data_IF_369603756554
#
_entry.id   IF_369603756554
#
_cell.length_a   1.000
_cell.length_b   1.000
_cell.length_c   1.000
_cell.angle_alpha   90.00
_cell.angle_beta   90.00
_cell.angle_gamma   90.00
#
_symmetry.space_group_name_H-M   'P 1'
#
loop_
_entity.id
_entity.type
_entity.pdbx_description
1 polymer ?
#
# COMPACT_ATOMS: atom_id res chain seq x y z
N UNK A 1 -18.86 -26.13 18.04
CA UNK A 1 -18.34 -25.99 18.33
C UNK A 1 -17.78 -24.49 17.66
N UNK A 2 -17.70 -23.87 18.72
CA UNK A 2 -16.54 -22.31 18.47
C UNK A 2 -15.24 -22.81 17.39
N UNK A 3 -15.05 -23.18 16.36
CA UNK A 3 -13.75 -22.75 15.78
C UNK A 3 -12.61 -21.80 16.27
N UNK A 4 -11.62 -22.30 16.95
CA UNK A 4 -10.52 -21.22 17.33
C UNK A 4 -10.00 -20.65 15.89
N UNK A 5 -10.16 -19.22 15.83
CA UNK A 5 -9.73 -18.69 14.90
C UNK A 5 -8.42 -18.15 14.99
N UNK A 6 -7.57 -18.26 14.13
CA UNK A 6 -6.20 -17.68 13.73
C UNK A 6 -6.20 -16.51 14.28
N UNK A 7 -5.66 -15.67 14.74
CA UNK A 7 -4.76 -14.63 14.79
C UNK A 7 -5.04 -14.14 13.46
N UNK A 8 -5.72 -12.91 13.12
CA UNK A 8 -5.40 -12.22 11.99
C UNK A 8 -3.95 -11.72 12.54
N UNK A 9 -3.25 -11.50 10.99
CA UNK A 9 -1.66 -11.32 10.89
C UNK A 9 -1.87 -9.70 11.58
N UNK A 10 -0.60 -9.15 11.98
CA UNK A 10 -0.47 -7.87 12.38
C UNK A 10 -0.20 -7.33 11.60
N UNK A 11 0.41 -5.79 11.72
CA UNK A 11 0.70 -5.03 10.62
C UNK A 11 1.86 -5.57 9.99
N UNK A 12 3.09 -5.91 10.35
CA UNK A 12 4.20 -6.04 10.33
C UNK A 12 4.48 -7.62 9.32
N UNK A 13 3.54 -8.36 9.90
CA UNK A 13 3.58 -9.48 9.43
C UNK A 13 2.71 -9.34 7.83
N UNK A 14 1.67 -8.41 8.20
CA UNK A 14 1.26 -8.28 6.25
C UNK A 14 2.07 -7.62 5.36
N UNK A 15 2.57 -6.95 6.15
CA UNK A 15 4.28 -6.00 5.26
C UNK A 15 5.08 -6.87 4.99
N UNK A 16 5.82 -7.61 5.42
CA UNK A 16 6.43 -8.91 5.18
C UNK A 16 6.00 -9.62 3.84
N UNK A 17 5.03 -10.38 4.29
CA UNK A 17 4.05 -11.07 3.37
C UNK A 17 3.99 -11.12 1.84
N UNK A 18 3.15 -9.46 2.37
CA UNK A 18 2.96 -9.00 0.83
C UNK A 18 3.50 -7.80 0.04
N UNK A 19 4.40 -7.34 0.67
CA UNK A 19 4.63 -6.03 0.64
C UNK A 19 6.03 -5.99 0.58
N UNK A 20 6.76 -6.24 1.36
CA UNK A 20 8.35 -6.78 1.24
C UNK A 20 8.87 -7.66 -0.21
N UNK A 21 8.02 -8.33 -0.94
CA UNK A 21 8.52 -9.04 -1.85
C UNK A 21 8.30 -7.99 -3.64
N UNK A 22 7.75 -6.81 -3.23
CA UNK A 22 6.96 -6.13 -4.20
C UNK A 22 8.14 -5.14 -4.47
N UNK A 23 9.19 -4.53 -3.06
CA UNK A 23 9.82 -3.61 -3.21
C UNK A 23 11.62 -4.31 -2.83
N UNK A 24 11.42 -5.39 -3.14
CA UNK A 24 12.72 -6.11 -3.16
C UNK A 24 14.13 -5.87 -4.00
N UNK A 25 13.58 -5.19 -5.59
CA UNK A 25 14.55 -4.55 -5.83
C UNK A 25 15.32 -3.23 -5.56
N UNK A 26 14.20 -2.79 -4.74
CA UNK A 26 14.82 -1.37 -4.52
C UNK A 26 15.57 -1.24 -2.98
N UNK A 27 16.33 -0.73 -3.38
CA UNK A 27 17.25 -0.56 -1.93
C UNK A 27 16.85 0.47 -1.23
N UNK A 28 16.53 1.55 -1.63
CA UNK A 28 15.72 2.77 -1.20
C UNK A 28 14.40 2.62 0.10
N UNK A 29 13.90 1.69 -0.49
CA UNK A 29 12.69 0.62 0.33
C UNK A 29 13.28 0.25 1.71
N UNK A 30 14.28 -0.11 1.89
CA UNK A 30 15.01 -0.49 3.20
C UNK A 30 14.19 -1.59 3.99
N UNK A 31 14.06 -2.52 2.52
CA UNK A 31 12.98 -3.72 3.13
C UNK A 31 12.12 -3.59 4.04
N UNK A 32 11.29 -2.66 3.80
CA UNK A 32 10.00 -1.89 4.66
C UNK A 32 9.84 -2.29 6.01
N UNK A 33 11.30 -2.24 6.57
CA UNK A 33 11.59 -2.42 8.09
C UNK A 33 11.39 -0.63 8.85
N UNK A 34 11.63 0.16 7.83
CA UNK A 34 10.91 1.47 8.62
C UNK A 34 9.80 2.33 7.93
N UNK A 35 9.30 3.56 8.21
CA UNK A 35 8.27 4.15 7.42
C UNK A 35 8.80 5.34 6.75
N UNK A 36 10.14 4.99 6.31
CA UNK A 36 10.99 5.64 4.94
C UNK A 36 11.36 5.43 3.74
N UNK A 37 11.68 6.00 2.74
CA UNK A 37 12.62 5.51 1.66
C UNK A 37 13.78 6.50 1.36
N UNK A 38 14.64 5.73 0.78
CA UNK A 38 16.13 6.77 0.38
C UNK A 38 15.85 6.35 -1.52
N UNK A 39 15.22 7.99 -1.99
CA UNK A 39 15.27 7.45 -3.39
C UNK A 39 16.18 8.47 -4.23
N UNK A 40 17.06 7.54 -4.98
CA UNK A 40 18.11 8.42 -5.71
C UNK A 40 17.44 9.03 -7.00
N UNK A 41 17.18 10.29 -7.40
CA UNK A 41 17.21 10.88 -8.13
C UNK A 41 17.80 11.71 -9.25
N UNK A 42 18.02 11.18 -10.96
CA UNK A 42 19.02 11.86 -11.56
C UNK A 42 18.74 13.12 -11.62
N UNK A 43 19.93 14.30 -11.98
CA UNK A 43 19.69 15.56 -11.71
C UNK A 43 19.00 16.20 -12.29
N UNK A 44 18.70 15.62 -13.59
CA UNK A 44 17.82 16.17 -14.62
C UNK A 44 16.63 15.73 -14.76
N UNK A 45 16.06 14.79 -13.60
CA UNK A 45 14.65 14.01 -13.34
C UNK A 45 14.00 14.37 -12.32
N UNK A 46 12.65 14.84 -12.55
CA UNK A 46 11.78 15.24 -10.94
C UNK A 46 11.20 14.28 -10.44
N UNK A 47 11.14 13.47 -9.23
CA UNK A 47 9.79 12.85 -8.76
C UNK A 47 8.86 13.33 -7.98
N UNK A 48 7.60 12.84 -9.08
CA UNK A 48 6.17 12.97 -8.87
C UNK A 48 6.33 12.04 -8.05
N UNK A 49 5.04 12.23 -6.43
CA UNK A 49 4.99 11.71 -5.67
C UNK A 49 3.27 11.62 -4.99
N UNK A 50 2.55 10.78 -5.53
CA UNK A 50 0.76 11.13 -4.34
C UNK A 50 0.65 9.74 -3.69
N UNK A 51 -0.10 9.92 -2.78
CA UNK A 51 -0.50 9.65 -1.76
C UNK A 51 -2.00 9.56 -1.45
N UNK A 52 -2.83 8.87 -1.13
CA UNK A 52 -4.21 9.20 -0.99
C UNK A 52 -4.92 7.12 -0.25
N UNK A 53 -5.95 8.11 0.87
CA UNK A 53 -6.36 6.85 1.29
C UNK A 53 -7.89 7.04 1.11
N UNK A 54 -8.40 5.81 1.17
CA UNK A 54 -10.28 5.53 0.83
C UNK A 54 -10.30 5.04 2.50
N UNK A 55 -11.60 6.22 3.02
CA UNK A 55 -12.51 6.06 3.72
C UNK A 55 -13.98 4.96 4.11
N UNK A 56 -14.25 4.43 4.70
CA UNK A 56 -15.27 3.78 4.16
C UNK A 56 -16.26 4.81 4.83
N UNK A 57 -17.67 4.30 4.01
CA UNK A 57 -18.97 5.04 4.00
C UNK A 57 -18.74 6.93 3.17
N UNK A 58 -17.54 7.22 2.81
CA UNK A 58 -16.65 8.24 2.41
C UNK A 58 -16.62 8.39 0.98
N UNK A 59 -15.71 7.52 0.41
CA UNK A 59 -15.19 6.87 -1.06
C UNK A 59 -15.75 6.16 -1.32
N UNK A 60 -16.43 5.20 -0.51
CA UNK A 60 -16.88 3.90 -1.00
C UNK A 60 -18.08 3.64 0.02
N UNK A 61 -18.60 2.69 -0.44
CA UNK A 61 -19.81 2.31 0.50
C UNK A 61 -19.21 0.96 1.47
N UNK A 62 -20.29 1.30 2.85
CA UNK A 62 -18.81 0.43 3.95
C UNK A 62 -19.38 -0.93 3.57
N UNK A 63 -20.26 -1.76 2.99
CA UNK A 63 -20.07 -2.57 1.97
C UNK A 63 -19.39 -3.20 1.48
N UNK A 64 -18.61 -2.02 0.88
CA UNK A 64 -18.06 -2.68 -0.51
C UNK A 64 -17.00 -3.32 0.14
N UNK A 65 -16.39 -4.44 -1.07
CA UNK A 65 -15.69 -5.79 -1.01
C UNK A 65 -14.04 -5.59 -1.25
N UNK A 66 -13.46 -5.77 -0.55
CA UNK A 66 -11.90 -5.53 -0.58
C UNK A 66 -11.37 -5.69 -2.16
N UNK A 67 -11.87 -6.34 -2.99
CA UNK A 67 -11.65 -7.03 -4.28
C UNK A 67 -11.99 -5.41 -5.13
N UNK A 68 -12.86 -4.71 -4.70
CA UNK A 68 -13.60 -3.45 -5.43
C UNK A 68 -12.90 -1.93 -4.56
N UNK A 69 -12.22 -1.99 -3.63
CA UNK A 69 -11.80 -1.12 -3.21
C UNK A 69 -10.50 -1.11 -3.45
N UNK A 70 -9.32 -1.76 -3.61
CA UNK A 70 -8.05 -1.91 -3.98
C UNK A 70 -7.72 -1.26 -5.36
N UNK A 71 -8.54 -1.95 -6.46
CA UNK A 71 -8.46 -1.43 -7.42
C UNK A 71 -8.63 0.35 -7.78
N UNK A 72 -9.93 0.70 -7.24
CA UNK A 72 -10.30 2.11 -6.59
C UNK A 72 -9.13 3.02 -6.41
N UNK A 73 -8.30 2.33 -5.24
CA UNK A 73 -7.12 2.87 -4.41
C UNK A 73 -6.21 3.26 -5.46
N UNK A 74 -5.87 2.13 -6.46
CA UNK A 74 -4.92 2.02 -7.06
C UNK A 74 -5.55 3.29 -8.59
N UNK A 75 -6.78 3.33 -8.55
CA UNK A 75 -7.08 4.45 -10.14
C UNK A 75 -6.98 6.11 -9.42
N UNK A 76 -7.12 5.67 -8.26
CA UNK A 76 -7.51 7.45 -7.91
C UNK A 76 -6.07 7.73 -7.79
N UNK A 77 -4.70 7.13 -7.54
CA UNK A 77 -3.87 7.90 -7.41
C UNK A 77 -3.09 7.70 -9.04
N UNK A 78 -3.08 6.81 -9.63
CA UNK A 78 -2.95 6.88 -10.73
C UNK A 78 -3.49 7.95 -11.80
N UNK A 79 -4.55 8.20 -11.66
CA UNK A 79 -5.40 9.92 -11.91
C UNK A 79 -4.39 11.03 -11.83
N UNK A 80 -4.00 10.99 -10.32
CA UNK A 80 -3.76 12.04 -10.04
C UNK A 80 -2.30 12.92 -10.47
N UNK A 81 -1.50 11.04 -11.23
CA UNK A 81 -0.46 11.61 -11.39
C UNK A 81 -0.60 11.77 -12.98
N UNK A 82 -1.71 11.47 -13.76
CA UNK A 82 -1.99 11.52 -15.16
C UNK A 82 -1.19 12.93 -15.68
#
# INVERSE_FOLDING_TARGET
>A
MARKSRPEPGEFELIARFFRPLAAAERGARALLDDAAVLAVPPDARLVVTADCLIAGVHFPKDAKPEDIAPKLLRVNLSDLA
#
